data_IF_888505702635
#
_entry.id   IF_888505702635
#
_cell.length_a   1.000
_cell.length_b   1.000
_cell.length_c   1.000
_cell.angle_alpha   90.00
_cell.angle_beta   90.00
_cell.angle_gamma   90.00
#
_symmetry.space_group_name_H-M   'P 1'
#
loop_
_entity.id
_entity.type
_entity.pdbx_description
1 polymer ?
#
# COMPACT_ATOMS: atom_id res chain seq x y z
N UNK A 1 2.49 -17.11 -1.09
CA UNK A 1 3.06 -16.46 -2.06
C UNK A 1 2.46 -15.29 -1.45
N UNK A 2 1.11 -14.90 -0.99
CA UNK A 2 1.09 -13.99 -0.69
C UNK A 2 1.51 -12.83 0.27
N UNK A 3 2.15 -13.24 0.92
CA UNK A 3 3.62 -12.98 1.85
C UNK A 3 4.57 -12.02 0.45
N UNK A 4 5.05 -12.71 0.15
CA UNK A 4 6.11 -12.61 -0.72
C UNK A 4 5.25 -11.56 -2.01
N UNK A 5 4.27 -11.73 -2.29
CA UNK A 5 3.73 -10.43 -3.11
C UNK A 5 3.15 -9.19 -1.91
N UNK A 6 3.23 -8.87 -1.19
CA UNK A 6 2.90 -8.03 -0.32
C UNK A 6 4.19 -7.21 0.03
N UNK A 7 4.83 -7.83 0.01
CA UNK A 7 6.33 -7.46 -0.34
C UNK A 7 6.94 -6.26 -1.34
N UNK A 8 6.88 -7.17 -2.35
CA UNK A 8 6.88 -6.40 -3.33
C UNK A 8 6.23 -5.57 -3.93
N UNK A 9 4.48 -5.79 -3.53
CA UNK A 9 4.02 -4.55 -3.91
C UNK A 9 4.48 -3.27 -2.74
N UNK A 10 4.91 -3.59 -1.61
CA UNK A 10 5.33 -2.40 -0.78
C UNK A 10 6.46 -1.84 -1.53
N UNK A 11 7.54 -2.34 -1.91
CA UNK A 11 8.62 -2.25 -2.52
C UNK A 11 8.50 -1.05 -3.51
N UNK A 12 7.21 -1.46 -4.51
CA UNK A 12 7.08 -0.80 -5.60
C UNK A 12 6.62 0.41 -5.55
N UNK A 13 5.77 0.22 -4.37
CA UNK A 13 4.73 1.84 -3.85
C UNK A 13 5.67 2.97 -3.59
N UNK A 14 6.79 2.46 -2.77
CA UNK A 14 7.36 3.40 -2.33
C UNK A 14 8.39 4.14 -3.43
N UNK A 15 9.02 2.75 -4.27
CA UNK A 15 9.65 3.74 -5.67
C UNK A 15 8.85 4.74 -6.19
N UNK A 16 7.24 4.42 -6.65
CA UNK A 16 6.47 5.25 -7.25
C UNK A 16 6.28 6.34 -6.72
N UNK A 17 6.18 6.76 -5.39
CA UNK A 17 6.57 7.76 -4.41
C UNK A 17 7.52 8.70 -4.87
N UNK A 18 8.25 7.90 -4.30
CA UNK A 18 9.69 8.67 -4.75
C UNK A 18 10.01 9.31 -6.35
N UNK A 19 9.26 8.32 -6.99
CA UNK A 19 9.59 9.47 -8.62
C UNK A 19 8.24 10.46 -8.28
N UNK A 20 7.31 10.25 -8.24
CA UNK A 20 6.46 11.37 -7.75
C UNK A 20 7.12 12.33 -6.98
N UNK A 21 7.70 12.01 -6.29
CA UNK A 21 8.17 13.73 -5.55
C UNK A 21 9.45 14.21 -6.45
N UNK A 22 9.83 13.20 -6.77
CA UNK A 22 10.85 13.76 -7.90
C UNK A 22 10.52 14.40 -8.92
N UNK A 23 9.40 14.12 -9.41
CA UNK A 23 8.92 15.22 -10.80
C UNK A 23 7.77 16.06 -10.52
N UNK A 24 7.61 16.30 -9.23
CA UNK A 24 6.69 17.51 -8.60
C UNK A 24 7.86 18.75 -8.50
N UNK A 25 9.44 18.02 -8.02
CA UNK A 25 10.26 19.63 -8.58
C UNK A 25 10.88 19.61 -9.72
N UNK A 26 11.21 18.57 -10.14
CA UNK A 26 11.66 18.56 -11.90
C UNK A 26 10.63 17.78 -12.62
N UNK A 27 10.07 18.66 -13.58
CA UNK A 27 9.08 18.04 -14.25
C UNK A 27 9.59 17.87 -15.46
N UNK A 28 10.93 18.47 -16.08
CA UNK A 28 11.60 17.89 -17.30
C UNK A 28 12.11 16.86 -17.21
N UNK A 29 12.36 16.10 -15.68
CA UNK A 29 13.23 14.68 -15.81
C UNK A 29 12.31 13.36 -16.57
N UNK A 30 13.29 13.15 -17.06
CA UNK A 30 12.64 12.11 -18.18
C UNK A 30 13.51 10.87 -17.61
N UNK A 31 12.58 9.95 -16.58
CA UNK A 31 12.49 8.65 -16.03
C UNK A 31 12.93 7.54 -16.59
N UNK A 32 14.25 7.48 -17.08
CA UNK A 32 14.59 6.20 -17.70
C UNK A 32 14.26 4.79 -16.97
N UNK A 33 13.87 3.55 -17.81
CA UNK A 33 13.41 2.56 -16.94
C UNK A 33 14.49 1.83 -15.86
N UNK A 34 15.86 2.35 -15.92
CA UNK A 34 16.92 1.55 -15.33
C UNK A 34 16.94 2.10 -13.78
N UNK A 35 16.34 3.89 -13.60
CA UNK A 35 15.66 4.54 -12.31
C UNK A 35 15.10 3.93 -11.60
N UNK A 36 13.99 2.89 -12.12
CA UNK A 36 12.93 2.13 -11.19
C UNK A 36 13.49 1.18 -10.63
N UNK A 37 14.33 0.58 -11.89
CA UNK A 37 14.95 -0.86 -10.86
C UNK A 37 16.03 -0.40 -9.90
N UNK A 38 17.24 0.63 -9.80
CA UNK A 38 17.98 1.11 -9.08
C UNK A 38 16.75 1.40 -7.47
N UNK A 39 16.17 2.50 -7.90
CA UNK A 39 15.58 2.41 -6.55
C UNK A 39 14.57 1.08 -5.48
N UNK A 40 14.02 0.29 -6.71
CA UNK A 40 13.85 -1.29 -6.52
C UNK A 40 14.09 -2.22 -5.54
N UNK A 41 15.93 -1.72 -5.86
CA UNK A 41 17.13 -2.74 -5.10
C UNK A 41 17.50 -1.86 -4.08
N UNK A 42 17.55 -0.67 -4.25
CA UNK A 42 18.35 0.27 -2.95
C UNK A 42 17.07 0.28 -1.68
N UNK A 43 15.58 -0.35 -2.32
CA UNK A 43 14.53 -0.21 -1.29
C UNK A 43 14.88 -1.99 -0.14
N UNK A 44 14.99 -2.85 -1.17
CA UNK A 44 15.27 -4.14 -1.30
C UNK A 44 16.37 -3.95 0.15
N UNK A 45 17.56 -3.22 -0.20
CA UNK A 45 18.52 -3.64 0.40
C UNK A 45 18.15 -3.09 2.09
N UNK A 46 17.94 -1.68 1.69
CA UNK A 46 17.29 -1.31 3.35
C UNK A 46 16.98 -1.90 3.48
N UNK A 47 15.54 -2.59 3.08
CA UNK A 47 14.50 -3.44 3.73
C UNK A 47 15.44 -4.67 4.37
N UNK A 48 16.39 -5.18 3.78
CA UNK A 48 17.23 -6.46 4.21
C UNK A 48 17.95 -6.15 5.42
N UNK A 49 18.73 -5.39 5.36
CA UNK A 49 19.88 -4.63 6.49
C UNK A 49 18.80 -4.41 7.42
N UNK A 50 17.48 -3.38 7.47
CA UNK A 50 16.85 -3.05 8.29
C UNK A 50 16.30 -4.63 9.03
N UNK A 51 15.72 -5.31 8.42
CA UNK A 51 15.75 -6.54 9.47
C UNK A 51 16.52 -7.72 10.07
N UNK A 52 17.67 -7.76 9.46
CA UNK A 52 18.82 -8.19 9.61
C UNK A 52 19.14 -7.38 11.21
N UNK A 53 19.65 -6.07 11.17
CA UNK A 53 19.78 -5.49 12.17
C UNK A 53 18.67 -5.53 13.21
N UNK A 54 17.71 -5.07 12.92
CA UNK A 54 16.08 -5.03 13.86
C UNK A 54 16.09 -6.34 14.72
N UNK A 55 16.58 -7.70 14.13
CA UNK A 55 16.10 -9.22 14.62
C UNK A 55 16.69 -9.60 15.68
N UNK A 56 17.93 -8.53 16.28
CA UNK A 56 18.33 -8.74 17.08
C UNK A 56 17.99 -7.83 18.18
N UNK A 57 17.10 -6.92 17.94
CA UNK A 57 17.02 -5.77 19.49
C UNK A 57 15.33 -5.49 19.30
N UNK A 58 14.56 -6.13 19.12
CA UNK A 58 13.07 -6.03 20.10
C UNK A 58 12.12 -5.65 18.32
N UNK A 59 12.04 -7.13 17.89
CA UNK A 59 10.58 -7.13 16.33
C UNK A 59 9.51 -6.31 16.75
N UNK A 60 8.53 -7.05 18.25
CA UNK A 60 7.57 -6.35 18.83
C UNK A 60 7.70 -4.90 18.89
N UNK A 61 8.61 -4.17 19.70
CA UNK A 61 8.78 -2.55 19.72
C UNK A 61 8.59 -2.14 18.49
N UNK A 62 9.35 -2.02 17.51
CA UNK A 62 9.78 -1.76 16.50
C UNK A 62 7.83 -2.30 15.54
N UNK A 63 7.60 -3.25 15.78
CA UNK A 63 5.83 -3.69 14.98
C UNK A 63 5.14 -2.48 15.54
N UNK A 64 5.41 -2.71 17.11
CA UNK A 64 4.40 -1.64 18.01
C UNK A 64 3.86 -0.06 17.39
N UNK A 65 5.45 0.49 17.04
CA UNK A 65 5.88 1.45 16.69
C UNK A 65 5.19 2.28 15.41
N UNK A 66 5.48 1.12 14.45
CA UNK A 66 4.83 1.32 12.95
C UNK A 66 3.11 1.40 13.18
N UNK A 67 2.82 0.85 13.47
CA UNK A 67 1.22 0.40 13.80
C UNK A 67 1.08 1.91 14.61
N UNK A 68 1.45 2.22 15.35
CA UNK A 68 0.82 3.80 15.93
C UNK A 68 0.80 4.85 14.81
N UNK A 69 2.66 5.07 14.18
CA UNK A 69 2.64 5.81 13.25
C UNK A 69 1.44 5.64 11.78
N UNK A 70 0.93 4.49 11.59
CA UNK A 70 0.52 4.39 10.57
C UNK A 70 -1.13 4.90 10.63
N UNK A 71 -1.76 4.43 12.34
CA UNK A 71 -2.73 5.09 12.90
C UNK A 71 -3.14 6.90 12.81
N UNK A 72 -1.55 7.33 13.22
CA UNK A 72 -1.50 8.80 13.35
C UNK A 72 -1.85 9.38 11.70
N UNK A 73 -1.30 8.17 11.30
CA UNK A 73 -1.09 9.02 9.64
C UNK A 73 -2.76 8.49 8.72
N UNK A 74 -2.63 7.65 9.05
CA UNK A 74 -4.58 7.78 9.24
C UNK A 74 -5.52 8.97 9.26
N UNK A 75 -5.42 9.13 10.18
CA UNK A 75 -6.14 10.69 10.79
C UNK A 75 -5.37 11.78 10.12
N UNK A 76 -3.83 11.93 10.40
CA UNK A 76 -3.34 13.17 9.62
C UNK A 76 -3.76 13.23 7.49
N UNK A 77 -4.56 12.13 7.77
CA UNK A 77 -4.69 12.13 5.76
C UNK A 77 -6.26 12.41 5.93
N UNK A 78 -6.95 11.76 6.70
CA UNK A 78 -8.69 11.50 6.66
C UNK A 78 -8.80 13.13 6.94
N UNK A 79 -8.50 13.49 8.09
CA UNK A 79 -9.41 14.79 9.07
C UNK A 79 -9.30 16.35 7.48
N UNK A 80 -7.94 16.48 6.90
CA UNK A 80 -7.86 17.48 5.91
C UNK A 80 -9.08 16.89 5.21
N UNK A 81 -9.31 16.07 3.88
CA UNK A 81 -10.06 15.49 3.06
C UNK A 81 -11.32 16.08 3.45
N UNK A 82 -11.82 15.44 4.95
CA UNK A 82 -13.24 15.90 5.05
C UNK A 82 -13.85 17.04 5.52
N UNK A 83 -12.63 18.09 5.85
CA UNK A 83 -12.72 19.24 6.37
C UNK A 83 -12.58 20.04 4.68
N UNK A 84 -11.72 19.68 3.76
CA UNK A 84 -11.73 20.69 2.75
C UNK A 84 -12.69 20.18 1.69
N UNK A 85 -12.31 18.77 1.07
CA UNK A 85 -13.06 18.47 0.14
C UNK A 85 -14.70 19.14 0.13
N UNK A 86 -14.90 19.72 -1.70
CA UNK A 86 -16.18 19.87 -1.78
C UNK A 86 -17.14 18.56 -1.64
N UNK A 87 -17.98 19.14 -1.08
CA UNK A 87 -19.30 17.45 -0.52
C UNK A 87 -20.14 17.65 -2.10
N UNK A 88 -19.49 16.50 -2.92
CA UNK A 88 -20.71 16.01 -3.63
C UNK A 88 -21.73 15.61 -3.12
N UNK A 89 -23.25 15.85 -3.53
CA UNK A 89 -24.48 15.21 -3.24
C UNK A 89 -24.83 13.43 -3.29
N UNK A 90 -25.71 13.07 -2.49
CA UNK A 90 -25.34 11.73 -2.22
C UNK A 90 -26.32 11.04 -3.91
N UNK A 91 -27.30 11.56 -4.27
CA UNK A 91 -27.37 11.61 -5.81
C UNK A 91 -26.42 10.98 -6.70
N UNK A 92 -25.22 12.17 -6.79
CA UNK A 92 -24.07 12.26 -7.44
C UNK A 92 -23.02 10.57 -6.91
N UNK A 93 -22.81 10.32 -5.87
CA UNK A 93 -21.85 9.64 -5.17
C UNK A 93 -22.95 8.21 -5.62
N UNK A 94 -23.66 7.80 -5.67
CA UNK A 94 -24.50 6.66 -5.90
C UNK A 94 -25.15 6.41 -7.31
N UNK A 95 -25.06 7.38 -8.23
CA UNK A 95 -25.64 7.28 -9.51
C UNK A 95 -24.67 7.46 -10.52
N UNK A 96 -23.88 8.30 -10.23
CA UNK A 96 -22.68 8.82 -11.32
C UNK A 96 -21.51 7.92 -11.47
N UNK A 97 -21.25 7.23 -12.65
CA UNK A 97 -20.26 6.36 -12.86
C UNK A 97 -19.49 7.29 -14.00
N UNK A 98 -18.36 8.00 -13.46
CA UNK A 98 -17.45 7.98 -14.55
C UNK A 98 -16.22 7.24 -15.00
N UNK A 99 -16.23 6.70 -16.33
CA UNK A 99 -15.02 6.12 -16.64
C UNK A 99 -13.73 6.76 -17.06
N UNK A 100 -13.11 7.56 -16.51
CA UNK A 100 -12.29 8.55 -17.06
C UNK A 100 -10.95 8.00 -16.75
N UNK A 101 -11.09 5.98 -16.94
CA UNK A 101 -9.99 5.34 -17.49
C UNK A 101 -9.40 5.23 -18.86
N UNK A 102 -8.75 3.93 -19.21
CA UNK A 102 -8.53 3.40 -21.09
C UNK A 102 -9.63 2.57 -21.05
N UNK A 103 -10.65 2.07 -19.85
CA UNK A 103 -11.28 1.19 -20.15
C UNK A 103 -12.55 0.91 -21.03
N UNK A 104 -12.62 -0.10 -21.62
CA UNK A 104 -13.81 -0.04 -22.57
C UNK A 104 -15.44 -0.08 -22.47
N UNK A 105 -15.42 -0.52 -21.25
CA UNK A 105 -16.91 -0.21 -20.06
C UNK A 105 -16.79 0.18 -18.70
N UNK A 106 -17.88 0.67 -18.86
CA UNK A 106 -17.71 1.18 -16.95
C UNK A 106 -17.93 -0.13 -15.81
N UNK A 107 -18.16 -1.50 -16.29
CA UNK A 107 -18.52 -2.30 -15.56
C UNK A 107 -16.85 -2.64 -15.09
N UNK A 108 -16.11 -3.30 -16.23
CA UNK A 108 -14.85 -3.30 -16.48
C UNK A 108 -13.73 -1.89 -15.65
N UNK A 109 -14.04 -0.94 -15.37
CA UNK A 109 -13.23 -0.03 -14.94
C UNK A 109 -13.97 0.05 -13.49
N UNK A 110 -15.19 -0.44 -13.10
CA UNK A 110 -15.19 -0.74 -11.68
C UNK A 110 -15.08 -2.09 -10.72
N UNK A 111 -14.72 -3.12 -12.10
CA UNK A 111 -14.31 -4.49 -11.53
C UNK A 111 -12.09 -4.05 -11.21
N UNK A 112 -12.20 -3.22 -12.47
CA UNK A 112 -10.23 -2.71 -12.04
C UNK A 112 -10.50 -2.00 -11.09
N UNK A 113 -11.26 -1.10 -10.56
CA UNK A 113 -11.21 -0.12 -9.20
C UNK A 113 -11.16 -1.21 -8.06
N UNK A 114 -12.20 -2.39 -7.95
CA UNK A 114 -12.01 -2.72 -6.89
C UNK A 114 -10.57 -3.80 -6.24
N UNK A 115 -9.69 -3.97 -7.02
CA UNK A 115 -8.76 -4.29 -6.97
C UNK A 115 -7.62 -4.14 -5.23
N UNK A 116 -7.92 -2.84 -5.59
CA UNK A 116 -7.06 -2.11 -4.45
C UNK A 116 -7.55 -2.57 -3.59
N UNK A 117 -8.92 -3.04 -2.63
CA UNK A 117 -10.14 -3.14 -1.78
C UNK A 117 -9.75 -4.50 -1.45
N UNK A 118 -9.88 -5.83 -2.48
CA UNK A 118 -9.49 -6.93 -2.24
C UNK A 118 -7.81 -7.08 -1.81
N UNK A 119 -6.83 -6.28 -2.22
CA UNK A 119 -5.76 -6.59 -1.77
C UNK A 119 -5.05 -6.07 -0.46
N UNK A 120 -5.71 -5.27 0.12
CA UNK A 120 -6.19 -4.72 1.77
C UNK A 120 -6.39 -5.91 2.08
N UNK A 121 -7.24 -6.33 1.71
CA UNK A 121 -7.76 -8.03 2.69
C UNK A 121 -6.87 -9.29 2.37
N UNK A 122 -5.42 -9.35 1.49
CA UNK A 122 -4.38 -10.63 1.59
C UNK A 122 -3.59 -10.55 2.55
N UNK A 123 -4.20 -11.47 3.07
CA UNK A 123 -2.97 -11.90 4.56
C UNK A 123 -4.34 -12.05 5.87
N UNK A 124 -5.33 -11.98 5.60
CA UNK A 124 -6.66 -12.06 6.44
C UNK A 124 -6.53 -13.63 6.90
N UNK A 125 -6.15 -14.14 5.68
CA UNK A 125 -6.33 -15.61 5.70
C UNK A 125 -5.10 -16.45 6.94
N UNK A 126 -3.93 -16.27 6.74
CA UNK A 126 -2.64 -16.16 7.52
C UNK A 126 -2.98 -16.40 9.02
N UNK A 127 -3.87 -15.12 9.42
CA UNK A 127 -3.99 -15.10 10.92
C UNK A 127 -4.72 -16.17 11.59
N UNK A 128 -6.01 -16.63 10.81
CA UNK A 128 -7.15 -17.80 10.95
C UNK A 128 -6.02 -18.79 11.02
N UNK A 129 -5.57 -19.35 9.75
CA UNK A 129 -4.19 -20.21 9.74
C UNK A 129 -3.51 -20.66 11.41
N UNK A 130 -3.05 -19.73 11.75
CA UNK A 130 -1.82 -19.40 12.72
C UNK A 130 -2.82 -19.77 14.16
N UNK A 131 -4.05 -19.05 13.95
CA UNK A 131 -4.95 -19.08 15.03
C UNK A 131 -5.74 -20.43 15.38
N UNK A 132 -5.43 -21.61 14.11
CA UNK A 132 -6.27 -22.83 13.90
C UNK A 132 -4.64 -23.99 14.42
N UNK A 133 -3.53 -23.41 14.45
CA UNK A 133 -2.63 -23.90 14.77
C UNK A 133 -2.10 -24.17 15.76
N UNK A 134 -2.38 -23.23 16.64
CA UNK A 134 -2.31 -22.47 18.19
C UNK A 134 -3.00 -23.18 18.74
N UNK A 135 -4.42 -23.74 18.26
CA UNK A 135 -5.21 -24.39 19.35
C UNK A 135 -5.16 -25.73 19.11
N UNK A 136 -4.48 -26.76 17.99
CA UNK A 136 -4.15 -27.96 18.02
C UNK A 136 -2.83 -28.67 18.53
N UNK A 137 -3.09 -28.67 19.99
CA UNK A 137 -1.90 -29.15 20.56
C UNK A 137 -1.22 -30.81 20.37
N UNK A 138 -1.63 -30.96 19.25
CA UNK A 138 -1.05 -32.84 18.84
C UNK A 138 0.21 -32.66 17.64
N UNK A 139 -0.02 -31.36 17.44
CA UNK A 139 1.70 -30.76 16.31
C UNK A 139 2.98 -30.33 17.14
#
# INVERSE_FOLDING_TARGET
>A
MAWQAGNAVGVFLTRTLIQVIILENNPDYLFPAWHGSLLVMANIIFSVGGNILLSRHNIPGVQTLFFVLHILAFFCVIVPICINAPKASAKEVFTEFDNTGVWSNTGVAFLAGQLSAIYMMSGTDSVYILDAALKDPTC
#
